data_IF_163936163112
#
_entry.id   IF_163936163112
#
_cell.length_a   1.000
_cell.length_b   1.000
_cell.length_c   1.000
_cell.angle_alpha   90.00
_cell.angle_beta   90.00
_cell.angle_gamma   90.00
#
_symmetry.space_group_name_H-M   'P 1'
#
loop_
_entity.id
_entity.type
_entity.pdbx_description
1 polymer ?
#
# COMPACT_ATOMS: atom_id res chain seq x y z
N UNK A 1 19.94 -17.24 36.79
CA UNK A 1 18.60 -16.84 36.82
C UNK A 1 18.07 -15.94 36.12
N UNK A 2 19.33 -14.33 36.91
CA UNK A 2 19.11 -13.27 36.56
C UNK A 2 19.21 -12.88 34.98
N UNK A 3 20.28 -13.63 34.66
CA UNK A 3 20.45 -13.09 32.96
C UNK A 3 19.92 -13.63 32.11
N UNK A 4 19.44 -14.86 32.59
CA UNK A 4 18.34 -15.28 31.63
C UNK A 4 16.80 -14.34 30.87
N UNK A 5 16.52 -13.85 32.44
CA UNK A 5 15.22 -12.98 32.58
C UNK A 5 15.61 -11.87 31.42
N UNK A 6 16.78 -11.21 32.14
CA UNK A 6 17.19 -10.25 31.44
C UNK A 6 17.43 -9.88 29.88
N UNK A 7 18.02 -11.29 29.79
CA UNK A 7 18.35 -12.04 27.97
C UNK A 7 16.45 -12.02 27.34
N UNK A 8 16.16 -12.74 27.72
CA UNK A 8 14.31 -12.25 27.09
C UNK A 8 14.09 -11.29 27.01
N UNK A 9 13.90 -10.25 28.27
CA UNK A 9 13.37 -8.68 28.19
C UNK A 9 14.13 -8.39 26.93
N UNK A 10 15.51 -7.90 26.86
CA UNK A 10 16.21 -7.33 26.12
C UNK A 10 15.78 -8.12 24.22
N UNK A 11 15.60 -9.51 24.17
CA UNK A 11 15.21 -9.94 23.31
C UNK A 11 13.57 -9.19 22.49
N UNK A 12 12.72 -9.84 23.88
CA UNK A 12 11.03 -8.84 23.36
C UNK A 12 11.15 -7.28 22.75
N UNK A 13 12.23 -6.81 23.30
CA UNK A 13 12.47 -5.34 23.07
C UNK A 13 12.85 -5.34 21.78
N UNK A 14 13.91 -6.19 21.05
CA UNK A 14 14.51 -6.18 20.01
C UNK A 14 13.23 -6.60 18.94
N UNK A 15 12.89 -7.35 19.33
CA UNK A 15 11.88 -8.27 18.42
C UNK A 15 10.77 -6.76 18.09
N UNK A 16 10.05 -6.25 19.33
CA UNK A 16 9.29 -5.08 19.16
C UNK A 16 9.70 -4.06 17.68
N UNK A 17 10.96 -3.75 18.41
CA UNK A 17 11.47 -2.41 17.64
C UNK A 17 11.79 -3.45 16.25
N UNK A 18 11.80 -4.15 15.62
CA UNK A 18 11.86 -4.63 14.60
C UNK A 18 11.17 -4.97 14.12
N UNK A 19 9.33 -5.21 14.34
CA UNK A 19 8.43 -5.46 13.99
C UNK A 19 7.62 -3.95 13.45
N UNK A 20 8.15 -3.00 14.81
CA UNK A 20 7.76 -1.42 14.17
C UNK A 20 8.67 -0.92 13.29
N UNK A 21 9.88 -1.65 12.78
CA UNK A 21 10.74 -1.08 12.06
C UNK A 21 10.05 -1.55 10.56
N UNK A 22 10.00 -2.97 10.18
CA UNK A 22 9.61 -3.49 9.04
C UNK A 22 8.04 -2.58 8.99
N UNK A 23 7.19 -2.30 9.69
CA UNK A 23 5.94 -2.03 9.30
C UNK A 23 5.65 -0.54 8.84
N UNK A 24 6.86 -0.04 9.25
CA UNK A 24 6.98 1.26 8.52
C UNK A 24 7.73 1.34 7.21
N UNK A 25 8.91 0.46 6.94
CA UNK A 25 9.16 0.11 5.93
C UNK A 25 8.44 -0.64 4.85
N UNK A 26 7.29 -0.72 5.25
CA UNK A 26 5.80 -1.52 4.75
C UNK A 26 5.26 -0.71 4.21
N UNK A 27 4.37 0.36 5.01
CA UNK A 27 4.33 1.43 4.84
C UNK A 27 4.77 2.56 3.46
N UNK A 28 6.25 2.64 3.87
CA UNK A 28 6.57 3.34 2.90
C UNK A 28 7.07 3.22 1.08
N UNK A 29 6.98 1.84 1.17
CA UNK A 29 6.99 0.88 0.90
C UNK A 29 5.37 0.98 -0.69
N UNK A 30 4.36 1.44 0.44
CA UNK A 30 3.50 1.10 -0.25
C UNK A 30 2.49 2.68 -0.63
N UNK A 31 3.40 3.53 0.27
CA UNK A 31 3.20 4.66 -0.41
C UNK A 31 4.12 5.18 -1.89
N UNK A 32 4.91 4.39 -1.94
CA UNK A 32 5.71 4.75 -3.20
C UNK A 32 4.89 4.08 -4.00
N UNK A 33 4.43 2.72 -4.04
CA UNK A 33 3.40 1.82 -4.60
C UNK A 33 1.84 2.36 -4.97
N UNK A 34 1.87 3.27 -4.42
CA UNK A 34 0.66 4.32 -4.31
C UNK A 34 0.21 5.38 -5.27
N UNK A 35 1.87 5.82 -4.97
CA UNK A 35 2.36 7.09 -6.09
C UNK A 35 2.72 6.51 -7.42
N UNK A 36 3.26 5.24 -7.60
CA UNK A 36 3.44 4.82 -8.94
C UNK A 36 1.93 3.98 -9.76
N UNK A 37 1.21 3.41 -8.59
CA UNK A 37 -0.29 3.39 -9.50
C UNK A 37 -0.93 4.55 -9.82
N UNK A 38 -1.00 5.66 -9.16
CA UNK A 38 -1.70 7.10 -9.13
C UNK A 38 -1.16 7.41 -10.74
N UNK A 39 0.63 7.51 -10.81
CA UNK A 39 0.99 7.69 -11.80
C UNK A 39 0.30 7.22 -13.33
N UNK A 40 0.32 5.70 -13.37
CA UNK A 40 -0.39 5.02 -14.33
C UNK A 40 -1.84 5.17 -14.34
N UNK A 41 -2.61 5.29 -13.51
CA UNK A 41 -4.13 5.79 -13.74
C UNK A 41 -4.15 7.00 -14.10
N UNK A 42 -3.18 8.11 -13.99
CA UNK A 42 -3.26 9.61 -14.88
C UNK A 42 -3.08 9.28 -15.95
N UNK A 43 -1.79 8.65 -16.38
CA UNK A 43 -1.14 8.23 -17.84
C UNK A 43 -2.54 7.37 -18.80
N UNK A 44 -2.86 6.54 -18.32
CA UNK A 44 -4.26 5.68 -18.97
C UNK A 44 -5.47 6.47 -18.71
N UNK A 45 -5.63 7.58 -18.31
CA UNK A 45 -6.79 8.31 -18.44
C UNK A 45 -6.57 9.52 -19.44
N UNK A 46 -5.41 10.05 -19.57
CA UNK A 46 -5.07 11.09 -20.86
C UNK A 46 -5.04 10.07 -21.95
N UNK A 47 -4.73 9.13 -21.98
CA UNK A 47 -4.48 7.94 -23.49
C UNK A 47 -5.98 7.74 -23.60
N UNK A 48 -6.76 7.35 -22.84
CA UNK A 48 -8.15 7.58 -22.57
C UNK A 48 -8.76 8.52 -23.51
N UNK A 49 -8.33 10.22 -22.94
CA UNK A 49 -9.41 11.19 -23.52
C UNK A 49 -8.85 11.25 -25.05
N UNK A 50 -7.21 11.17 -25.44
CA UNK A 50 -6.98 10.91 -26.43
C UNK A 50 -7.39 10.30 -27.81
N UNK A 51 -8.09 8.59 -27.18
CA UNK A 51 -8.50 7.75 -27.80
C UNK A 51 -9.61 7.93 -28.35
N UNK A 52 -10.73 8.82 -27.41
CA UNK A 52 -12.27 8.98 -27.51
C UNK A 52 -12.57 10.18 -28.69
N UNK A 53 -10.83 11.02 -28.09
CA UNK A 53 -10.93 12.09 -30.10
C UNK A 53 -10.95 11.47 -31.23
N UNK A 54 -9.72 10.62 -31.44
CA UNK A 54 -9.80 9.82 -32.47
C UNK A 54 -10.73 8.72 -32.89
N UNK A 55 -11.15 8.64 -32.02
CA UNK A 55 -12.81 7.29 -32.21
C UNK A 55 -13.72 8.06 -32.79
N UNK A 56 -14.15 9.80 -31.95
CA UNK A 56 -15.00 10.37 -32.54
C UNK A 56 -14.79 10.90 -34.21
N UNK A 57 -13.19 11.51 -34.28
CA UNK A 57 -13.14 12.04 -35.83
C UNK A 57 -12.84 10.21 -36.71
N UNK A 58 -13.05 9.13 -36.57
CA UNK A 58 -13.14 7.99 -37.09
C UNK A 58 -12.08 7.20 -37.43
N UNK A 59 -10.75 7.69 -36.56
CA UNK A 59 -9.58 7.64 -37.00
C UNK A 59 -9.15 5.83 -36.55
N UNK A 60 -9.83 5.62 -35.42
CA UNK A 60 -9.88 4.02 -34.63
C UNK A 60 -10.89 3.29 -34.75
N UNK A 61 -10.93 1.82 -34.34
CA UNK A 61 -11.89 1.11 -34.33
C UNK A 61 -12.18 0.97 -33.12
N UNK A 62 -13.34 1.02 -32.51
CA UNK A 62 -13.89 0.78 -31.30
C UNK A 62 -13.63 -0.15 -30.29
N UNK A 63 -12.76 -0.97 -30.90
CA UNK A 63 -11.94 -2.51 -30.39
C UNK A 63 -10.97 -1.53 -29.43
N UNK A 64 -9.71 -0.72 -30.08
CA UNK A 64 -8.97 -0.10 -29.29
C UNK A 64 -9.53 1.24 -28.43
N UNK A 65 -10.44 1.55 -28.54
CA UNK A 65 -11.79 2.34 -27.26
C UNK A 65 -12.03 1.94 -26.12
N UNK A 66 -12.53 0.43 -26.19
CA UNK A 66 -12.72 -0.77 -25.30
C UNK A 66 -11.17 -0.97 -24.77
N UNK A 67 -10.22 -0.98 -25.10
CA UNK A 67 -9.36 -1.42 -24.33
C UNK A 67 -8.76 -0.37 -23.68
N UNK A 68 -8.68 1.05 -24.35
CA UNK A 68 -8.24 2.26 -23.43
C UNK A 68 -8.74 2.31 -22.06
N UNK A 69 -10.46 2.01 -22.42
CA UNK A 69 -11.37 2.09 -21.45
C UNK A 69 -11.16 0.90 -20.02
N UNK A 70 -10.41 -0.16 -20.28
CA UNK A 70 -10.08 -1.60 -19.80
C UNK A 70 -8.95 -1.12 -18.75
N UNK A 71 -8.05 -0.36 -19.93
CA UNK A 71 -6.30 0.00 -19.21
C UNK A 71 -6.87 0.75 -17.61
N UNK A 72 -7.45 1.44 -18.12
CA UNK A 72 -7.92 2.77 -16.85
C UNK A 72 -8.87 2.24 -16.02
N UNK A 73 -9.42 0.95 -16.31
CA UNK A 73 -10.25 0.21 -15.12
C UNK A 73 -9.53 -0.38 -14.14
N UNK A 74 -8.44 -1.11 -15.34
CA UNK A 74 -6.91 -1.90 -14.48
C UNK A 74 -6.56 -0.62 -13.58
N UNK A 75 -6.05 0.41 -14.06
CA UNK A 75 -5.63 1.22 -13.44
C UNK A 75 -6.13 1.71 -12.14
N UNK A 76 -7.67 2.05 -12.28
CA UNK A 76 -8.37 2.00 -11.15
C UNK A 76 -8.24 1.52 -9.80
N UNK A 77 -8.31 -0.09 -10.66
CA UNK A 77 -8.73 -0.76 -9.71
C UNK A 77 -6.83 -1.15 -8.90
N UNK A 78 -5.96 -1.21 -9.36
CA UNK A 78 -4.34 -1.38 -9.16
C UNK A 78 -4.65 -0.27 -7.84
N UNK A 79 -4.97 1.25 -8.15
CA UNK A 79 -4.83 1.90 -7.29
C UNK A 79 -5.56 2.08 -5.75
N UNK A 80 -6.75 1.43 -6.17
CA UNK A 80 -7.68 0.95 -4.98
C UNK A 80 -6.88 -0.12 -4.25
N UNK A 81 -6.40 -1.06 -4.71
CA UNK A 81 -5.75 -2.47 -3.82
C UNK A 81 -4.17 -1.49 -3.15
N UNK A 82 -3.47 -0.84 -4.23
CA UNK A 82 -2.58 0.09 -3.02
C UNK A 82 -2.77 0.59 -2.03
N UNK A 83 -4.14 1.38 -2.02
CA UNK A 83 -4.66 1.99 -1.03
C UNK A 83 -5.17 0.95 -0.04
N UNK A 84 -5.91 -0.02 -0.04
CA UNK A 84 -6.42 -1.40 0.86
C UNK A 84 -5.24 -1.57 1.42
N UNK A 85 -3.93 -2.08 0.91
CA UNK A 85 -2.36 -2.26 1.56
C UNK A 85 -1.82 -1.03 2.14
N UNK A 86 -2.24 0.03 1.94
CA UNK A 86 -1.76 0.83 2.53
C UNK A 86 -2.26 1.26 4.06
N UNK A 87 -3.59 0.66 3.70
CA UNK A 87 -4.42 0.91 4.81
C UNK A 87 -4.18 -0.44 6.08
N UNK A 88 -4.25 -0.48 5.04
CA UNK A 88 -3.97 -2.29 6.17
C UNK A 88 -2.74 -2.63 7.17
N UNK A 89 -1.26 -2.17 6.45
CA UNK A 89 -0.28 -1.93 6.99
C UNK A 89 -0.61 -1.23 8.13
N UNK A 90 -0.83 0.35 7.72
CA UNK A 90 -1.19 1.40 9.18
C UNK A 90 -1.78 0.65 9.98
N UNK A 91 -3.19 -0.12 9.76
CA UNK A 91 -3.77 -0.64 11.04
C UNK A 91 -2.57 -1.75 12.11
N UNK A 92 -2.14 -2.78 10.95
CA UNK A 92 -0.92 -3.19 11.44
C UNK A 92 -0.29 -2.71 12.44
N UNK A 93 0.20 -1.57 12.38
CA UNK A 93 1.24 -0.35 12.56
C UNK A 93 0.47 -0.22 14.03
N UNK A 94 -0.59 0.32 14.04
CA UNK A 94 -1.20 0.68 15.42
C UNK A 94 -1.49 0.05 16.60
N UNK A 95 -1.80 -1.17 16.00
CA UNK A 95 -2.05 -2.66 16.48
C UNK A 95 -0.84 -3.48 17.20
N UNK A 96 0.45 -3.04 16.14
CA UNK A 96 1.71 -3.35 16.93
C UNK A 96 2.26 -2.47 17.96
N UNK A 97 2.27 -1.02 17.96
CA UNK A 97 2.40 0.04 19.08
C UNK A 97 1.30 -0.26 20.28
N UNK A 98 -0.62 -0.13 20.03
CA UNK A 98 -1.28 -0.73 20.90
C UNK A 98 -0.83 -1.91 21.86
N UNK A 99 -0.50 -2.78 21.04
CA UNK A 99 -0.48 -4.19 22.04
C UNK A 99 0.68 -3.84 22.86
N UNK A 100 1.94 -3.31 22.37
CA UNK A 100 2.88 -3.34 23.12
C UNK A 100 2.73 -2.42 24.59
N UNK A 101 2.07 -1.49 24.67
CA UNK A 101 1.23 -0.56 25.29
C UNK A 101 1.11 -1.22 26.19
N UNK A 102 -0.81 -1.89 25.96
CA UNK A 102 -1.10 -3.37 26.65
C UNK A 102 -0.55 -4.12 27.27
N UNK A 103 0.88 -4.67 27.14
CA UNK A 103 1.79 -5.99 27.15
C UNK A 103 2.64 -5.00 28.55
N UNK A 104 2.75 -3.78 28.47
CA UNK A 104 3.38 -3.09 29.13
C UNK A 104 2.52 -2.81 30.22
N UNK A 105 1.19 -2.38 30.37
CA UNK A 105 0.36 -2.03 31.47
C UNK A 105 0.15 -2.86 32.46
N UNK A 106 -0.03 -4.83 31.29
CA UNK A 106 -0.43 -5.52 32.58
C UNK A 106 0.43 -6.77 33.38
N UNK A 107 1.86 -5.60 32.99
CA UNK A 107 3.04 -6.46 34.25
C UNK A 107 3.46 -5.38 35.23
N UNK A 108 2.20 -4.93 35.86
CA UNK A 108 2.43 -3.46 36.18
C UNK A 108 1.49 -4.80 38.08
#
# INVERSE_FOLDING_TARGET
RQMCIRDRYQATVINAFQNVADTLQAIQSDTEALDAALGVERSARVALALTEKQHASGYIDRLVLLNAQRTVFQASFDVAQAQASRLGNSAALFQALGGGWQSASNNR
#
